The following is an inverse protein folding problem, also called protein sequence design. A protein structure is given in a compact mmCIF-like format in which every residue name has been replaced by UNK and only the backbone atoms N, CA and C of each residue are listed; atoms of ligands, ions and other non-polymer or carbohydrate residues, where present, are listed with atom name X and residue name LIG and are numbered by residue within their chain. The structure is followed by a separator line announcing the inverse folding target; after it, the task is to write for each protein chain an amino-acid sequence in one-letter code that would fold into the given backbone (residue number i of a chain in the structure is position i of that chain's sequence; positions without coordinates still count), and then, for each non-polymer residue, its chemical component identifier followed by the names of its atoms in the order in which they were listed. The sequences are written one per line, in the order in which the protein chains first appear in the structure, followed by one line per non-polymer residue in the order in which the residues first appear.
data_IF_328470203319
#
_entry.id   IF_328470203319
#
_cell.length_a   1.000
_cell.length_b   1.000
_cell.length_c   1.000
_cell.angle_alpha   90.00
_cell.angle_beta   90.00
_cell.angle_gamma   90.00
#
_symmetry.space_group_name_H-M   'P 1'
#
loop_
_entity.id
_entity.type
_entity.pdbx_description
1 polymer ?
#
# COMPACT_ATOMS: atom_id res chain seq x y z
N UNK A 1 -13.00 -36.93 -5.96
CA UNK A 1 -14.01 -36.83 -4.60
C UNK A 1 -13.35 -37.93 -3.39
N UNK A 2 -12.27 -37.26 -2.64
CA UNK A 2 -12.25 -37.74 -1.23
C UNK A 2 -11.57 -36.49 -0.51
N UNK A 3 -12.59 -36.40 0.32
CA UNK A 3 -12.83 -35.26 1.33
C UNK A 3 -12.16 -35.93 2.90
N UNK A 4 -10.69 -35.40 3.53
CA UNK A 4 -9.95 -35.58 4.47
C UNK A 4 -10.84 -34.63 5.40
N UNK A 5 -11.33 -34.58 6.51
CA UNK A 5 -12.01 -34.05 7.45
C UNK A 5 -11.41 -33.92 8.62
N UNK A 6 -10.26 -32.82 8.85
CA UNK A 6 -9.77 -33.04 10.15
C UNK A 6 -10.66 -32.76 11.40
N UNK A 7 -10.50 -33.03 12.79
CA UNK A 7 -11.65 -32.85 13.69
C UNK A 7 -11.37 -31.92 14.47
N UNK A 8 -12.48 -30.97 14.26
CA UNK A 8 -12.17 -29.39 14.76
C UNK A 8 -12.25 -29.12 16.49
N UNK A 9 -12.36 -30.51 17.34
CA UNK A 9 -12.21 -30.68 18.95
C UNK A 9 -10.32 -30.17 19.05
N UNK A 10 -9.32 -30.29 18.29
CA UNK A 10 -7.75 -29.95 18.91
C UNK A 10 -8.05 -28.42 18.68
N UNK A 11 -8.64 -27.66 17.89
CA UNK A 11 -8.66 -26.29 17.37
C UNK A 11 -9.19 -25.37 18.25
N UNK A 12 -10.04 -26.11 19.07
CA UNK A 12 -10.78 -25.64 20.72
C UNK A 12 -10.17 -25.62 21.65
N UNK A 13 -9.39 -26.38 22.36
CA UNK A 13 -8.56 -26.58 23.18
C UNK A 13 -7.46 -26.40 23.24
N UNK A 14 -6.56 -25.33 22.08
CA UNK A 14 -5.89 -24.94 22.06
C UNK A 14 -6.00 -23.64 22.07
N UNK A 15 -7.01 -22.90 22.04
CA UNK A 15 -7.12 -21.56 22.13
C UNK A 15 -7.91 -21.41 23.36
N UNK A 16 -8.74 -22.11 24.19
CA UNK A 16 -8.55 -22.03 25.53
C UNK A 16 -7.79 -22.00 26.77
N UNK A 17 -6.40 -22.36 26.22
CA UNK A 17 -5.28 -22.51 26.83
C UNK A 17 -4.65 -21.05 26.75
N UNK A 18 -4.99 -20.75 26.28
CA UNK A 18 -4.48 -19.16 25.56
C UNK A 18 -4.92 -17.89 26.50
N UNK A 19 -6.45 -18.11 26.69
CA UNK A 19 -6.69 -16.90 27.47
C UNK A 19 -6.63 -16.76 29.26
N UNK A 20 -6.07 -18.43 29.36
CA UNK A 20 -5.86 -18.36 30.92
C UNK A 20 -4.41 -17.80 31.27
N UNK A 21 -3.44 -17.55 30.62
CA UNK A 21 -2.19 -16.92 30.37
C UNK A 21 -1.95 -15.38 30.81
N UNK A 22 -3.48 -14.47 30.40
CA UNK A 22 -2.84 -12.61 30.34
C UNK A 22 -3.47 -12.46 31.66
N UNK A 23 -4.60 -13.23 32.39
CA UNK A 23 -5.09 -12.74 33.75
C UNK A 23 -3.74 -12.63 34.99
N UNK A 24 -3.11 -11.77 34.43
CA UNK A 24 -2.34 -11.56 35.73
C UNK A 24 -1.91 -9.99 35.76
N UNK A 25 -2.77 -9.64 36.81
CA UNK A 25 -2.11 -8.39 37.77
C UNK A 25 -1.65 -6.94 37.24
N UNK A 26 -2.73 -6.22 37.52
CA UNK A 26 -2.84 -4.58 37.35
C UNK A 26 -3.23 -4.04 38.91
N UNK A 27 -2.23 -4.58 40.01
CA UNK A 27 -3.04 -3.26 40.84
C UNK A 27 -2.79 -2.28 41.15
N UNK A 28 -3.76 -1.01 41.29
CA UNK A 28 -3.22 0.17 41.21
C UNK A 28 -3.54 0.47 42.79
N UNK A 29 -3.01 0.65 43.40
CA UNK A 29 -2.58 1.16 44.87
C UNK A 29 -3.28 2.73 45.05
N UNK A 30 -4.03 3.37 45.47
CA UNK A 30 -5.01 4.20 46.15
C UNK A 30 -4.51 4.86 47.49
N UNK A 31 -3.93 5.89 47.20
CA UNK A 31 -3.46 6.82 48.79
C UNK A 31 -4.44 7.96 48.46
N UNK A 32 -5.50 8.06 49.61
CA UNK A 32 -6.58 8.79 49.92
C UNK A 32 -5.15 9.75 51.04
N UNK A 33 -5.80 10.86 51.40
CA UNK A 33 -4.79 12.11 51.63
C UNK A 33 -5.24 13.47 51.83
N UNK A 34 -6.10 13.98 53.00
CA UNK A 34 -7.05 15.14 53.08
C UNK A 34 -6.23 16.47 52.87
N UNK A 35 -7.54 17.41 52.69
CA UNK A 35 -7.54 18.85 53.96
C UNK A 35 -6.49 20.04 53.44
N UNK A 36 -7.20 20.64 53.62
CA UNK A 36 -7.00 22.29 53.89
C UNK A 36 -6.21 23.35 52.99
N UNK A 37 -6.89 24.86 52.95
CA UNK A 37 -6.03 25.84 52.39
C UNK A 37 -6.41 26.71 51.70
N UNK A 38 -7.62 27.75 52.51
CA UNK A 38 -7.89 28.95 51.51
C UNK A 38 -7.15 30.23 51.81
N UNK A 39 -6.20 30.79 50.73
CA UNK A 39 -5.51 31.62 50.48
C UNK A 39 -5.65 32.71 49.41
N UNK A 40 -6.10 33.47 49.60
CA UNK A 40 -6.56 34.95 48.41
C UNK A 40 -4.88 35.83 48.56
N UNK A 41 -4.30 35.64 47.04
CA UNK A 41 -3.41 36.67 46.59
C UNK A 41 -3.77 37.08 45.67
N UNK A 42 -3.34 38.06 45.11
CA UNK A 42 -2.91 39.21 43.92
C UNK A 42 -2.39 39.19 42.87
N UNK A 43 -3.00 39.03 41.44
CA UNK A 43 -2.72 38.66 40.31
C UNK A 43 -1.82 39.71 40.01
N UNK A 44 -0.86 39.84 39.53
CA UNK A 44 0.34 40.88 38.71
C UNK A 44 0.85 39.53 37.81
N UNK A 45 1.77 39.85 36.64
CA UNK A 45 2.30 39.35 35.75
C UNK A 45 1.94 38.19 34.77
N UNK A 46 1.64 38.25 34.01
CA UNK A 46 2.15 37.58 32.45
C UNK A 46 3.17 36.55 32.22
N UNK A 47 2.99 35.39 31.97
CA UNK A 47 3.53 34.66 31.20
C UNK A 47 3.31 33.26 30.61
N UNK A 48 2.86 33.28 29.10
CA UNK A 48 2.25 32.65 28.11
C UNK A 48 3.00 31.15 28.67
N UNK A 49 2.41 30.24 29.17
CA UNK A 49 2.85 28.82 28.39
C UNK A 49 1.49 28.23 27.49
N UNK A 50 1.85 27.79 26.24
CA UNK A 50 0.95 26.97 25.55
C UNK A 50 1.50 25.62 25.64
N UNK A 51 0.61 24.92 25.97
CA UNK A 51 1.33 23.24 26.52
C UNK A 51 0.88 22.84 25.04
N UNK A 52 1.77 22.85 23.97
CA UNK A 52 1.56 22.30 23.12
C UNK A 52 1.65 20.88 23.08
N UNK A 53 0.64 20.17 22.83
CA UNK A 53 0.46 18.42 22.42
C UNK A 53 1.79 17.86 21.07
N UNK A 54 2.72 17.73 21.16
CA UNK A 54 3.07 17.23 19.70
C UNK A 54 2.82 15.73 19.89
N UNK A 55 2.17 15.46 18.76
CA UNK A 55 1.79 14.22 18.17
C UNK A 55 3.26 13.50 17.66
N UNK A 56 2.98 12.18 17.99
CA UNK A 56 4.79 11.57 17.52
C UNK A 56 4.85 11.03 16.55
N UNK A 57 5.56 12.00 15.59
CA UNK A 57 6.23 11.70 14.65
C UNK A 57 7.17 10.45 14.41
N UNK A 58 7.33 9.89 13.58
CA UNK A 58 7.59 8.11 13.00
C UNK A 58 9.22 8.54 12.99
N UNK A 59 9.73 7.69 14.03
CA UNK A 59 11.11 7.51 13.76
C UNK A 59 11.30 6.61 12.71
N UNK A 60 11.81 6.43 11.87
CA UNK A 60 12.56 5.67 11.06
C UNK A 60 12.67 4.02 11.66
N UNK A 61 12.53 2.94 11.14
CA UNK A 61 13.02 1.68 11.67
C UNK A 61 14.72 1.86 11.23
N UNK A 62 15.48 2.23 12.72
CA UNK A 62 16.38 2.01 13.09
C UNK A 62 17.05 0.98 13.99
N UNK A 63 17.16 -0.06 13.35
CA UNK A 63 17.55 -0.79 14.47
C UNK A 63 18.05 -0.32 16.10
N UNK A 64 17.56 -0.36 17.09
CA UNK A 64 17.25 0.40 18.06
C UNK A 64 18.09 -0.71 18.90
N UNK A 65 19.10 -1.02 19.05
CA UNK A 65 20.12 -2.03 20.11
C UNK A 65 19.40 -0.72 21.59
N UNK A 66 18.89 -1.59 22.05
CA UNK A 66 18.94 -1.31 23.69
C UNK A 66 19.52 -2.29 24.42
N UNK A 67 20.44 -1.61 25.31
CA UNK A 67 21.64 -2.14 26.18
C UNK A 67 21.37 -1.16 27.52
N UNK A 68 20.56 -2.38 28.54
CA UNK A 68 20.36 -2.21 29.26
C UNK A 68 21.97 -2.82 30.56
N UNK A 69 22.04 -1.17 31.30
CA UNK A 69 23.45 -1.32 32.29
C UNK A 69 22.94 -1.23 33.69
N UNK A 70 22.82 -1.92 34.61
CA UNK A 70 23.14 -1.31 35.89
C UNK A 70 24.06 -0.95 36.83
N UNK A 71 23.49 -0.05 37.08
CA UNK A 71 24.91 0.54 38.35
C UNK A 71 24.97 0.18 39.37
N UNK A 72 25.54 -0.65 40.31
CA UNK A 72 25.52 -1.19 41.55
C UNK A 72 26.01 -0.09 42.55
N UNK A 73 26.99 1.19 42.03
CA UNK A 73 27.14 2.25 43.20
C UNK A 73 26.08 3.24 43.16
N UNK A 74 24.81 3.39 42.04
CA UNK A 74 24.12 4.29 42.34
C UNK A 74 22.35 4.12 42.26
N UNK A 75 22.53 2.32 42.15
CA UNK A 75 20.74 1.88 42.05
C UNK A 75 20.27 2.29 40.95
N UNK A 76 20.62 2.68 39.96
CA UNK A 76 20.26 3.14 38.40
C UNK A 76 20.61 2.63 37.28
N UNK A 77 19.11 2.45 37.01
CA UNK A 77 19.56 1.42 35.89
C UNK A 77 19.62 2.39 34.73
N UNK A 78 20.51 2.12 33.69
CA UNK A 78 20.53 3.16 32.30
C UNK A 78 20.24 2.56 30.83
N UNK A 79 19.21 2.95 30.82
CA UNK A 79 18.80 2.65 29.00
C UNK A 79 19.65 3.26 28.11
N UNK A 80 20.83 2.87 27.52
CA UNK A 80 21.63 3.48 26.82
C UNK A 80 21.18 3.29 25.09
N UNK A 81 20.40 4.00 24.52
CA UNK A 81 19.71 3.53 23.11
C UNK A 81 21.43 4.23 22.18
N UNK A 82 21.89 3.55 21.56
CA UNK A 82 23.13 3.37 20.69
C UNK A 82 22.51 3.62 19.27
N UNK A 83 22.41 4.68 18.83
CA UNK A 83 22.40 4.63 16.96
C UNK A 83 23.07 4.33 16.12
N UNK A 84 22.93 2.92 16.14
CA UNK A 84 24.43 2.19 14.54
C UNK A 84 23.84 3.29 13.41
N UNK A 85 24.02 4.03 12.96
CA UNK A 85 24.01 4.55 11.68
C UNK A 85 24.44 4.49 10.52
N UNK A 86 25.82 3.70 10.84
CA UNK A 86 27.00 3.69 9.95
C UNK A 86 27.04 2.15 9.38
N UNK A 87 27.02 0.87 10.24
CA UNK A 87 27.11 0.18 9.95
C UNK A 87 26.32 -0.93 8.74
N UNK A 88 25.16 -0.92 9.24
CA UNK A 88 24.01 -1.46 8.35
C UNK A 88 24.12 -1.36 7.32
N UNK A 89 24.18 0.44 6.79
CA UNK A 89 24.42 0.90 5.80
C UNK A 89 25.35 0.42 4.58
N UNK A 90 26.50 0.35 5.41
CA UNK A 90 27.89 -0.41 5.04
C UNK A 90 27.92 -1.82 4.87
N UNK A 91 27.41 -2.29 5.37
CA UNK A 91 27.25 -4.15 4.98
C UNK A 91 26.14 -3.99 3.52
N UNK A 92 25.03 -3.29 3.90
CA UNK A 92 23.71 -3.78 2.61
C UNK A 92 24.91 -2.95 1.33
N UNK A 93 26.06 -2.37 1.05
CA UNK A 93 26.66 -1.76 0.58
C UNK A 93 27.78 -2.95 -0.58
N UNK A 94 28.01 -4.02 0.32
CA UNK A 94 28.88 -5.20 -0.48
C UNK A 94 27.78 -6.32 -1.69
N UNK A 95 26.69 -5.64 -1.66
CA UNK A 95 25.97 -6.31 -2.61
C UNK A 95 24.73 -5.06 -3.36
N UNK A 96 25.65 -3.99 -3.86
CA UNK A 96 24.83 -3.12 -4.05
C UNK A 96 24.91 -3.43 -6.13
N UNK A 97 23.33 -3.91 -6.34
CA UNK A 97 23.72 -4.50 -7.83
C UNK A 97 24.20 -3.23 -8.48
N UNK A 98 24.25 -3.24 -9.56
CA UNK A 98 24.82 -2.13 -11.29
C UNK A 98 23.68 -1.34 -11.07
N UNK A 99 22.68 -1.33 -11.08
CA UNK A 99 21.96 0.19 -10.97
C UNK A 99 22.62 1.07 -9.58
N UNK A 100 22.47 0.47 -8.47
CA UNK A 100 22.41 1.46 -7.32
C UNK A 100 23.72 2.12 -7.34
N UNK A 101 24.50 1.30 -8.31
CA UNK A 101 26.44 1.91 -8.48
C UNK A 101 25.72 3.58 -9.79
N UNK A 102 24.94 2.99 -10.92
CA UNK A 102 24.64 4.09 -11.38
C UNK A 102 23.50 5.21 -11.01
N UNK A 103 22.77 4.76 -9.66
CA UNK A 103 22.21 6.32 -9.42
C UNK A 103 23.05 6.83 -8.11
N UNK A 104 24.54 6.62 -7.75
CA UNK A 104 25.72 7.53 -6.80
C UNK A 104 25.70 8.46 -7.97
N UNK A 105 25.65 8.56 -8.81
CA UNK A 105 26.73 9.46 -10.18
C UNK A 105 25.72 10.01 -10.75
N UNK A 106 23.93 9.93 -10.93
CA UNK A 106 23.11 10.01 -11.71
C UNK A 106 22.80 11.68 -10.89
N UNK A 107 22.31 12.46 -11.78
CA UNK A 107 22.02 13.99 -11.58
C UNK A 107 20.57 13.65 -10.72
N UNK A 108 20.28 15.10 -10.59
CA UNK A 108 18.56 15.52 -9.75
C UNK A 108 17.23 14.85 -10.97
N UNK A 109 17.54 15.82 -12.51
CA UNK A 109 16.51 14.84 -13.41
C UNK A 109 16.72 13.04 -13.38
N UNK A 110 17.58 12.57 -13.19
CA UNK A 110 17.58 11.30 -13.28
C UNK A 110 17.30 10.79 -12.37
N UNK A 111 17.53 11.17 -11.55
CA UNK A 111 16.95 10.57 -10.14
C UNK A 111 15.57 10.39 -10.08
N UNK A 112 14.68 11.41 -10.40
CA UNK A 112 13.61 11.98 -10.66
C UNK A 112 12.48 10.87 -11.37
N UNK A 113 13.47 10.67 -12.79
CA UNK A 113 12.86 10.22 -13.92
C UNK A 113 12.94 8.79 -13.10
N UNK A 114 13.95 8.20 -12.47
CA UNK A 114 13.95 6.88 -12.14
C UNK A 114 12.99 6.18 -10.75
N UNK A 115 12.79 7.49 -9.89
CA UNK A 115 12.04 7.35 -8.81
C UNK A 115 10.43 7.37 -9.54
N UNK A 116 10.17 8.24 -10.38
CA UNK A 116 8.94 8.01 -11.26
C UNK A 116 8.83 6.58 -11.88
N UNK A 117 10.05 5.79 -12.54
CA UNK A 117 9.96 4.58 -13.20
C UNK A 117 9.61 2.93 -12.38
N UNK A 118 10.51 3.95 -11.46
CA UNK A 118 10.66 2.74 -10.16
C UNK A 118 9.36 2.73 -8.69
N UNK A 119 8.70 3.64 -9.23
CA UNK A 119 7.61 4.00 -7.82
C UNK A 119 8.43 4.20 -6.29
N UNK A 120 9.77 4.79 -6.33
CA UNK A 120 9.99 5.48 -5.30
C UNK A 120 9.80 6.83 -4.66
N UNK A 121 10.21 7.50 -3.48
CA UNK A 121 9.60 8.50 -3.06
C UNK A 121 10.96 9.17 -3.42
N UNK A 122 10.64 10.16 -3.93
CA UNK A 122 11.73 11.43 -4.21
C UNK A 122 11.47 12.11 -3.27
N UNK A 123 12.67 12.64 -2.26
CA UNK A 123 13.06 13.44 -1.50
C UNK A 123 13.45 15.02 -2.19
N UNK A 124 13.47 16.18 -1.13
CA UNK A 124 14.31 17.03 -1.71
C UNK A 124 15.64 17.00 -2.06
N UNK A 125 16.28 16.53 -1.17
CA UNK A 125 17.41 16.10 -1.47
C UNK A 125 18.03 14.92 -2.00
N UNK A 126 19.26 14.79 -2.98
CA UNK A 126 19.40 13.66 -3.88
C UNK A 126 20.11 12.51 -3.03
N UNK A 127 20.98 12.36 -1.57
CA UNK A 127 20.95 11.34 -1.07
C UNK A 127 19.03 10.83 -0.67
N UNK A 128 18.81 11.53 -0.11
CA UNK A 128 17.32 10.68 0.09
C UNK A 128 16.72 10.12 -1.20
N UNK A 129 16.55 10.71 -1.89
CA UNK A 129 15.99 10.10 -3.62
C UNK A 129 17.17 8.57 -3.48
N UNK A 130 18.16 9.19 -3.62
CA UNK A 130 19.04 7.30 -3.55
C UNK A 130 18.83 6.45 -2.12
N UNK A 131 18.47 6.94 -1.57
CA UNK A 131 17.87 5.91 -0.41
C UNK A 131 16.52 5.36 -0.60
N UNK A 132 15.89 5.99 -0.94
CA UNK A 132 14.48 5.72 -1.18
C UNK A 132 14.30 5.00 -2.46
N UNK A 133 15.05 5.06 -3.71
CA UNK A 133 15.06 4.37 -4.78
C UNK A 133 15.89 3.03 -4.41
N UNK A 134 17.20 2.79 -3.57
CA UNK A 134 17.68 1.77 -3.36
C UNK A 134 16.67 0.74 -1.96
N UNK A 135 16.01 1.62 -1.18
CA UNK A 135 14.92 0.90 -0.62
C UNK A 135 14.27 0.30 -1.59
N UNK A 136 13.27 0.81 -2.58
CA UNK A 136 12.24 0.36 -4.13
C UNK A 136 12.85 -0.48 -4.32
N UNK A 137 14.46 -0.69 -4.99
CA UNK A 137 14.85 -1.58 -5.96
C UNK A 137 15.28 -2.84 -4.95
N UNK A 138 15.47 -2.77 -3.81
CA UNK A 138 15.23 -4.15 -2.96
C UNK A 138 13.73 -4.75 -3.02
N UNK A 139 12.52 -3.90 -2.89
CA UNK A 139 12.00 -4.37 -2.81
C UNK A 139 11.21 -5.13 -4.31
N UNK A 140 11.44 -4.78 -5.15
CA UNK A 140 10.99 -5.33 -6.50
C UNK A 140 11.77 -6.59 -6.91
N UNK A 141 13.40 -6.33 -6.62
CA UNK A 141 13.96 -7.60 -6.56
C UNK A 141 13.60 -8.78 -5.85
N UNK A 142 12.79 -8.81 -4.48
CA UNK A 142 12.29 -9.57 -4.25
C UNK A 142 11.24 -10.44 -4.82
N UNK A 143 10.49 -9.20 -5.41
CA UNK A 143 9.13 -9.64 -6.52
C UNK A 143 9.50 -10.35 -7.63
N UNK A 144 10.41 -10.00 -7.93
CA UNK A 144 11.47 -10.79 -9.36
C UNK A 144 11.93 -12.02 -8.55
N UNK A 145 12.46 -12.04 -7.94
CA UNK A 145 12.87 -13.04 -7.27
C UNK A 145 11.70 -14.55 -7.01
N UNK A 146 10.30 -13.74 -6.39
CA UNK A 146 9.29 -15.07 -6.35
C UNK A 146 9.20 -15.02 -7.89
N UNK A 147 9.18 -14.07 -8.70
CA UNK A 147 8.51 -14.27 -10.16
C UNK A 147 9.19 -15.17 -10.51
N UNK A 148 10.47 -15.30 -10.93
CA UNK A 148 11.39 -16.21 -10.97
C UNK A 148 10.81 -17.91 -10.40
N UNK A 149 10.74 -17.18 -9.23
CA UNK A 149 10.56 -18.88 -8.83
C UNK A 149 9.17 -19.87 -8.66
N UNK A 150 8.05 -19.18 -8.73
CA UNK A 150 6.65 -19.26 -8.97
C UNK A 150 6.31 -19.33 -10.40
N UNK A 151 6.63 -18.73 -11.70
CA UNK A 151 6.53 -17.99 -12.72
C UNK A 151 5.26 -16.96 -13.13
N UNK A 152 5.47 -16.79 -11.64
CA UNK A 152 4.35 -15.49 -10.95
C UNK A 152 4.22 -14.97 -9.67
N UNK A 153 3.85 -13.68 -10.17
CA UNK A 153 3.95 -12.98 -8.38
C UNK A 153 2.45 -12.45 -7.94
N UNK A 154 1.66 -12.73 -7.05
CA UNK A 154 0.41 -12.44 -6.77
C UNK A 154 0.65 -11.07 -6.10
N UNK A 155 0.60 -9.64 -6.96
CA UNK A 155 0.39 -8.28 -6.54
C UNK A 155 -1.18 -8.02 -6.22
N UNK A 156 -1.51 -7.54 -4.76
CA UNK A 156 -2.86 -7.01 -3.90
C UNK A 156 -2.59 -5.70 -3.49
N UNK A 157 -3.08 -4.72 -4.30
CA UNK A 157 -3.44 -3.13 -4.22
C UNK A 157 -4.75 -2.76 -3.05
N UNK A 158 -4.47 -1.96 -2.05
CA UNK A 158 -5.73 -1.95 -1.26
C UNK A 158 -5.97 -0.30 -1.00
N UNK A 159 -7.22 0.49 -1.53
CA UNK A 159 -7.79 1.97 -1.36
C UNK A 159 -8.63 1.87 -0.48
N UNK A 160 -8.04 1.64 1.11
CA UNK A 160 -7.98 1.91 2.55
C UNK A 160 -9.56 2.68 2.99
N UNK A 161 -10.31 2.31 3.45
CA UNK A 161 -11.71 2.91 2.92
C UNK A 161 -12.82 2.26 4.14
N UNK A 162 -13.43 2.87 5.14
CA UNK A 162 -14.71 2.57 6.22
C UNK A 162 -15.80 1.86 5.12
N UNK A 163 -16.19 2.91 4.14
CA UNK A 163 -17.10 2.52 3.47
C UNK A 163 -16.87 1.78 1.70
N UNK A 164 -16.05 2.11 1.62
CA UNK A 164 -15.43 2.27 0.03
C UNK A 164 -14.18 1.43 -0.13
N UNK A 165 -13.72 0.64 0.78
CA UNK A 165 -12.87 -0.60 1.10
C UNK A 165 -12.55 -0.95 -0.75
N UNK A 166 -11.74 -0.28 -1.36
CA UNK A 166 -11.24 -1.26 -2.63
C UNK A 166 -10.05 -2.09 -2.76
N UNK A 167 -9.96 -3.35 -3.38
CA UNK A 167 -8.87 -4.08 -3.76
C UNK A 167 -8.81 -4.58 -5.13
N UNK A 168 -8.03 -4.59 -5.48
CA UNK A 168 -7.40 -5.35 -7.04
C UNK A 168 -6.55 -6.14 -6.66
N UNK A 169 -6.31 -7.80 -7.20
CA UNK A 169 -5.60 -8.34 -7.13
C UNK A 169 -4.78 -8.88 -8.87
N UNK A 170 -3.98 -8.72 -9.23
CA UNK A 170 -3.40 -8.88 -9.96
C UNK A 170 -2.13 -10.24 -9.97
N UNK A 171 -2.22 -11.16 -11.13
CA UNK A 171 -0.88 -11.98 -11.50
C UNK A 171 -0.39 -11.69 -12.40
N UNK A 172 1.42 -11.50 -12.14
CA UNK A 172 2.24 -10.93 -12.75
C UNK A 172 3.21 -11.80 -13.54
N UNK A 173 3.16 -12.26 -14.48
CA UNK A 173 3.99 -13.47 -15.05
C UNK A 173 4.91 -12.95 -16.57
N UNK A 174 5.11 -13.60 -17.06
CA UNK A 174 5.78 -12.96 -18.35
C UNK A 174 4.94 -12.17 -19.34
N UNK A 175 3.59 -12.48 -19.59
CA UNK A 175 2.84 -11.98 -19.82
C UNK A 175 2.55 -10.04 -19.98
N UNK A 176 1.30 -9.99 -20.21
CA UNK A 176 0.29 -8.99 -19.59
C UNK A 176 0.03 -9.39 -18.47
N UNK A 177 -0.27 -8.07 -17.32
CA UNK A 177 -1.02 -8.60 -15.75
C UNK A 177 -1.91 -8.65 -15.96
N UNK A 178 -2.70 -9.74 -15.35
CA UNK A 178 -3.74 -10.63 -15.11
C UNK A 178 -4.65 -9.92 -14.05
N UNK A 179 -5.49 -9.30 -14.23
CA UNK A 179 -6.54 -8.80 -13.00
C UNK A 179 -7.65 -10.07 -12.35
N UNK A 180 -7.47 -10.80 -11.71
CA UNK A 180 -7.99 -12.05 -11.06
C UNK A 180 -9.25 -11.52 -9.98
N UNK A 181 -9.24 -10.33 -9.18
CA UNK A 181 -10.21 -10.14 -8.33
C UNK A 181 -10.15 -8.86 -8.60
N UNK A 182 -11.31 -7.78 -8.69
CA UNK A 182 -11.41 -6.72 -8.70
C UNK A 182 -12.56 -6.18 -7.64
N UNK A 183 -12.33 -5.41 -6.47
CA UNK A 183 -13.46 -5.35 -5.70
C UNK A 183 -14.11 -4.10 -4.65
N UNK A 184 -15.04 -4.12 -3.62
CA UNK A 184 -15.36 -3.13 -3.03
C UNK A 184 -16.26 -3.17 -1.86
N UNK A 185 -15.91 -3.28 -0.88
CA UNK A 185 -16.66 -3.68 0.51
C UNK A 185 -16.81 -2.29 1.34
N UNK A 186 -17.90 -2.58 1.72
CA UNK A 186 -18.55 -1.87 2.91
C UNK A 186 -18.58 -2.30 3.95
N UNK A 187 -17.37 -1.63 4.69
CA UNK A 187 -16.44 -2.31 6.28
C UNK A 187 -17.52 -1.86 7.40
N UNK A 188 -19.15 -1.18 7.24
CA UNK A 188 -19.63 -0.38 8.19
C UNK A 188 -20.87 -1.13 8.96
N UNK A 189 -20.81 -2.40 8.52
CA UNK A 189 -21.63 -3.69 9.24
C UNK A 189 -20.65 -3.97 9.79
N UNK A 190 -19.86 -4.04 9.98
CA UNK A 190 -18.65 -4.31 11.17
C UNK A 190 -18.45 -3.67 11.55
N UNK A 191 -18.62 -1.94 11.45
CA UNK A 191 -18.00 -0.99 12.04
C UNK A 191 -19.41 -0.15 13.13
N UNK A 192 -20.66 -0.57 12.60
CA UNK A 192 -21.81 0.15 13.06
C UNK A 192 -22.04 -0.41 15.03
N UNK A 193 -20.78 -1.28 15.41
CA UNK A 193 -21.28 -1.43 16.96
C UNK A 193 -19.59 -1.10 16.99
N UNK A 194 -18.72 -0.73 15.94
CA UNK A 194 -17.20 -0.81 16.50
C UNK A 194 -17.03 1.08 16.46
N UNK A 195 -18.05 2.23 16.92
CA UNK A 195 -17.70 3.40 16.46
C UNK A 195 -16.79 3.99 16.99
N UNK A 196 -16.11 3.25 18.64
CA UNK A 196 -14.81 3.88 19.25
C UNK A 196 -14.12 2.88 20.31
N UNK A 197 -14.50 1.59 19.40
CA UNK A 197 -13.93 0.64 20.70
C UNK A 197 -12.20 -0.40 19.83
N UNK A 198 -11.77 -0.02 20.23
CA UNK A 198 -10.42 -0.68 19.98
C UNK A 198 -10.34 -2.27 19.39
N UNK A 199 -10.99 -2.90 20.29
CA UNK A 199 -11.54 -4.67 19.98
C UNK A 199 -12.32 -4.42 19.09
N UNK A 200 -13.50 -3.74 18.65
CA UNK A 200 -13.81 -3.83 17.32
C UNK A 200 -13.42 -3.31 16.26
N UNK A 201 -12.48 -2.47 16.13
CA UNK A 201 -11.78 -1.88 14.98
C UNK A 201 -10.72 -2.75 14.74
N UNK A 202 -9.81 -4.05 15.76
CA UNK A 202 -9.13 -5.47 15.89
C UNK A 202 -9.85 -6.70 15.21
N UNK A 203 -11.62 -6.38 15.56
CA UNK A 203 -12.15 -7.68 14.83
C UNK A 203 -12.36 -7.24 12.96
N UNK A 204 -12.68 -6.23 13.37
CA UNK A 204 -12.74 -5.86 11.22
C UNK A 204 -11.26 -6.24 10.82
N UNK A 205 -10.36 -5.66 11.59
CA UNK A 205 -9.26 -5.69 10.53
C UNK A 205 -9.09 -7.31 10.34
N UNK A 206 -9.10 -7.76 11.23
CA UNK A 206 -8.77 -9.37 11.28
C UNK A 206 -9.79 -9.94 10.57
N UNK A 207 -11.23 -9.39 10.37
CA UNK A 207 -12.02 -9.86 9.16
C UNK A 207 -11.49 -9.58 7.76
N UNK A 208 -11.05 -8.11 7.89
CA UNK A 208 -10.27 -7.82 6.40
C UNK A 208 -9.79 -8.32 5.97
N UNK A 209 -8.60 -8.81 6.78
CA UNK A 209 -7.39 -9.70 6.55
C UNK A 209 -7.91 -10.82 6.11
N UNK A 210 -8.44 -11.32 6.64
CA UNK A 210 -8.71 -12.58 6.39
C UNK A 210 -9.13 -12.73 4.94
N UNK A 211 -9.86 -12.60 4.49
CA UNK A 211 -10.29 -12.14 3.10
C UNK A 211 -9.52 -11.71 2.32
N UNK A 212 -8.24 -10.71 2.74
CA UNK A 212 -6.85 -10.15 1.44
C UNK A 212 -6.31 -11.42 1.27
N UNK A 213 -6.41 -12.17 2.30
CA UNK A 213 -5.30 -13.28 2.60
C UNK A 213 -6.00 -14.76 1.72
N UNK A 214 -6.88 -14.40 1.53
CA UNK A 214 -7.70 -15.55 1.15
C UNK A 214 -7.29 -15.92 -1.03
N UNK A 215 -6.97 -14.36 -1.12
CA UNK A 215 -6.60 -14.29 -2.53
C UNK A 215 -4.96 -14.56 -2.27
N UNK A 216 -4.06 -15.45 -1.43
CA UNK A 216 -2.92 -15.50 -1.37
C UNK A 216 -1.82 -14.84 -2.30
N UNK A 217 -1.72 -13.51 -1.38
CA UNK A 217 -0.58 -12.12 -2.26
C UNK A 217 0.46 -12.78 -1.83
N UNK A 218 1.54 -12.24 -2.66
CA UNK A 218 2.98 -12.29 -2.14
C UNK A 218 3.21 -11.09 -1.88
N UNK A 219 2.25 -9.97 -2.23
CA UNK A 219 2.87 -8.67 -1.71
C UNK A 219 1.18 -7.79 -1.94
N UNK A 220 1.33 -6.71 -0.69
CA UNK A 220 0.22 -6.00 -0.42
C UNK A 220 0.78 -4.90 -0.74
N UNK A 221 0.60 -3.53 -1.25
CA UNK A 221 0.45 -2.46 -1.78
C UNK A 221 -0.78 -1.95 -0.87
N UNK A 222 -1.03 -1.23 0.24
CA UNK A 222 -1.60 -0.30 0.91
C UNK A 222 -1.55 1.34 0.96
N UNK A 223 -2.41 1.45 0.18
CA UNK A 223 -2.53 3.25 0.06
C UNK A 223 -2.50 3.94 1.09
N UNK A 224 -1.50 5.10 1.59
CA UNK A 224 -1.48 5.79 2.56
C UNK A 224 -2.73 6.83 2.72
N UNK A 225 -3.59 6.77 3.81
CA UNK A 225 -4.53 8.07 4.09
C UNK A 225 -3.77 9.81 3.87
N UNK A 226 -4.72 10.46 3.33
CA UNK A 226 -3.58 11.74 3.07
C UNK A 226 -4.08 12.68 4.24
N UNK A 227 -3.15 13.06 4.95
CA UNK A 227 -3.10 14.43 5.91
C UNK A 227 -4.19 15.36 5.61
N UNK A 228 -5.56 15.55 6.44
CA UNK A 228 -6.18 16.74 6.21
C UNK A 228 -6.39 17.48 6.85
N UNK A 229 -6.58 18.47 6.73
CA UNK A 229 -6.50 19.52 8.18
C UNK A 229 -8.26 19.17 8.51
N UNK A 230 -8.22 19.40 9.84
CA UNK A 230 -9.43 19.12 10.77
C UNK A 230 -10.21 20.56 10.80
N UNK A 231 -10.81 20.61 9.33
CA UNK A 231 -12.30 21.59 8.88
C UNK A 231 -13.31 21.32 9.42
N UNK A 232 -13.34 19.77 10.21
CA UNK A 232 -14.73 19.52 11.13
C UNK A 232 -14.20 18.27 11.69
N UNK A 233 -14.52 18.21 12.69
CA UNK A 233 -14.97 17.04 13.80
C UNK A 233 -15.15 15.46 12.99
N UNK A 234 -16.53 15.69 12.42
CA UNK A 234 -16.55 14.22 11.42
C UNK A 234 -15.45 14.14 10.79
N UNK A 235 -14.65 14.79 9.79
CA UNK A 235 -13.36 15.05 8.79
C UNK A 235 -12.32 14.23 9.81
N UNK A 236 -12.17 14.57 10.90
CA UNK A 236 -11.07 14.28 11.88
C UNK A 236 -11.32 12.80 12.42
N UNK A 237 -12.59 12.11 12.92
CA UNK A 237 -12.97 11.21 13.25
C UNK A 237 -13.09 9.94 11.92
N UNK A 238 -13.43 10.33 10.88
CA UNK A 238 -13.07 9.53 9.34
C UNK A 238 -11.87 9.04 9.24
N UNK A 239 -10.84 10.42 9.22
CA UNK A 239 -9.73 10.48 8.91
C UNK A 239 -8.83 9.27 10.02
N UNK A 240 -9.42 9.52 11.25
CA UNK A 240 -8.67 8.91 11.84
C UNK A 240 -9.06 7.17 12.11
N UNK A 241 -9.97 6.74 12.35
CA UNK A 241 -11.12 5.06 11.38
C UNK A 241 -9.88 4.72 10.49
N UNK A 242 -10.17 5.32 9.32
CA UNK A 242 -9.15 5.19 7.78
C UNK A 242 -7.89 4.99 8.45
N UNK A 243 -7.17 5.68 9.34
CA UNK A 243 -5.99 5.37 9.68
C UNK A 243 -5.71 4.28 10.69
N UNK A 244 -6.55 3.84 11.27
CA UNK A 244 -6.54 2.52 12.43
C UNK A 244 -6.90 1.49 11.75
N UNK A 245 -7.53 1.40 10.39
CA UNK A 245 -7.96 1.02 10.39
C UNK A 245 -6.15 0.20 8.96
N UNK A 246 -5.53 1.56 8.43
CA UNK A 246 -4.51 1.20 7.40
C UNK A 246 -3.59 0.57 8.64
N UNK A 247 -3.17 1.22 10.05
CA UNK A 247 -2.55 0.29 11.03
C UNK A 247 -2.73 -0.69 11.27
N UNK A 248 -3.61 -1.22 11.11
CA UNK A 248 -4.21 -2.54 11.62
C UNK A 248 -4.08 -3.38 10.38
N UNK A 249 -4.45 -3.04 9.39
CA UNK A 249 -3.89 -4.28 8.24
C UNK A 249 -1.96 -4.49 7.69
N UNK A 250 -1.57 -3.13 8.57
CA UNK A 250 -0.35 -3.54 8.48
C UNK A 250 0.85 -4.36 9.58
N UNK A 251 -0.12 -3.96 10.83
CA UNK A 251 0.61 -4.52 12.06
C UNK A 251 -0.28 -6.40 11.95
N UNK A 252 -1.14 -6.56 11.22
CA UNK A 252 -2.13 -7.83 11.30
C UNK A 252 -1.85 -9.05 9.92
N UNK A 253 -1.85 -8.16 8.73
CA UNK A 253 -1.28 -9.02 7.81
C UNK A 253 -0.41 -10.39 7.84
N UNK A 254 0.84 -9.99 8.23
CA UNK A 254 1.85 -10.63 8.46
C UNK A 254 1.94 -11.66 9.50
N UNK A 255 1.15 -11.52 10.39
CA UNK A 255 1.37 -12.27 11.66
C UNK A 255 0.51 -13.50 11.16
N UNK A 256 -0.53 -12.70 10.68
CA UNK A 256 -2.28 -14.23 10.22
C UNK A 256 -1.90 -14.38 9.53
N UNK A 257 -0.65 -14.59 8.12
CA UNK A 257 -0.26 -15.12 7.06
C UNK A 257 0.73 -16.30 7.70
N UNK A 258 1.32 -16.04 8.80
CA UNK A 258 2.17 -16.60 9.39
C UNK A 258 1.38 -18.05 9.85
N UNK A 259 0.50 -17.47 10.97
CA UNK A 259 -0.51 -18.23 11.68
C UNK A 259 -1.24 -19.29 10.60
N UNK A 260 -1.31 -18.73 9.71
CA UNK A 260 -2.35 -19.72 8.87
C UNK A 260 -1.19 -20.52 7.54
N UNK A 261 -0.27 -20.61 8.15
CA UNK A 261 0.89 -21.61 7.43
C UNK A 261 0.93 -20.97 6.23
N UNK A 262 1.06 -19.59 5.23
CA UNK A 262 1.32 -19.27 4.37
C UNK A 262 2.80 -18.42 4.36
N UNK A 263 3.41 -18.57 3.17
CA UNK A 263 4.66 -17.43 3.43
C UNK A 263 3.79 -15.85 3.38
N UNK A 264 4.76 -15.39 4.40
CA UNK A 264 4.55 -14.12 4.77
C UNK A 264 4.62 -12.94 3.32
N UNK A 265 3.56 -11.94 2.92
CA UNK A 265 3.40 -11.20 2.33
C UNK A 265 4.51 -10.02 2.38
N UNK A 266 4.83 -9.49 1.52
CA UNK A 266 5.53 -8.29 1.52
C UNK A 266 5.04 -7.05 1.32
N UNK A 267 4.47 -6.40 2.46
CA UNK A 267 3.60 -5.38 2.60
C UNK A 267 4.71 -4.07 2.71
N UNK A 268 4.14 -3.08 1.97
CA UNK A 268 4.07 -1.94 1.32
C UNK A 268 3.16 -0.78 1.86
N UNK A 269 3.58 0.61 2.29
CA UNK A 269 2.87 1.26 2.46
C UNK A 269 3.26 2.19 0.87
N UNK A 270 2.15 2.81 0.35
CA UNK A 270 1.90 3.42 -1.08
C UNK A 270 1.65 4.73 -0.55
N UNK A 271 1.85 5.76 -1.67
CA UNK A 271 1.50 7.23 -1.47
C UNK A 271 1.25 7.34 -2.63
N UNK A 272 -0.67 7.78 -2.48
CA UNK A 272 -1.72 8.28 -3.46
C UNK A 272 -0.55 9.34 -4.54
N UNK A 273 0.07 10.09 -3.99
CA UNK A 273 0.90 10.97 -4.97
C UNK A 273 1.69 10.58 -6.07
N UNK A 274 2.02 9.04 -6.06
CA UNK A 274 3.47 8.94 -6.73
C UNK A 274 2.19 8.15 -7.62
N UNK A 275 1.09 7.49 -7.29
CA UNK A 275 0.84 6.63 -8.46
C UNK A 275 0.02 7.24 -9.33
N UNK A 276 -0.52 8.82 -8.53
CA UNK A 276 -1.16 10.04 -9.53
C UNK A 276 -0.03 10.55 -10.59
N UNK A 277 1.12 11.00 -9.69
CA UNK A 277 2.01 11.44 -10.46
C UNK A 277 2.60 10.35 -11.55
N UNK A 278 2.29 9.11 -11.64
CA UNK A 278 3.05 8.12 -12.57
C UNK A 278 2.13 7.70 -13.89
N UNK A 279 0.64 7.75 -13.65
CA UNK A 279 -0.17 7.94 -14.48
C UNK A 279 -0.79 9.21 -15.57
N UNK A 280 -1.00 10.18 -14.49
CA UNK A 280 -1.31 11.66 -14.72
C UNK A 280 -0.29 12.59 -15.35
N UNK A 281 1.19 12.53 -14.66
CA UNK A 281 2.45 13.36 -14.66
C UNK A 281 2.26 14.38 -13.79
N UNK A 282 3.16 14.70 -13.54
CA UNK A 282 3.62 16.15 -12.43
C UNK A 282 2.81 16.95 -12.56
N UNK A 283 2.70 17.41 -13.52
CA UNK A 283 1.91 18.88 -14.17
C UNK A 283 0.13 18.52 -13.93
N UNK A 284 -0.74 17.03 -13.92
CA UNK A 284 -1.94 17.34 -13.33
C UNK A 284 -2.32 18.59 -12.03
N UNK A 285 -2.49 19.44 -12.94
CA UNK A 285 -2.29 20.87 -11.84
C UNK A 285 -3.36 21.06 -10.64
N UNK A 286 -4.32 20.20 -11.13
CA UNK A 286 -5.92 19.82 -10.44
C UNK A 286 -5.92 18.43 -9.71
N UNK A 287 -6.48 18.22 -8.65
CA UNK A 287 -7.23 17.49 -7.85
C UNK A 287 -8.01 16.72 -8.95
N UNK A 288 -8.84 17.45 -9.12
CA UNK A 288 -10.38 16.90 -9.94
C UNK A 288 -9.48 16.33 -11.44
N UNK A 289 -8.74 16.94 -11.80
CA UNK A 289 -8.75 16.62 -13.04
C UNK A 289 -7.90 15.04 -12.95
N UNK A 290 -6.74 15.47 -12.04
CA UNK A 290 -6.18 13.71 -11.80
C UNK A 290 -7.30 12.64 -11.49
N UNK A 291 -8.26 12.73 -10.70
CA UNK A 291 -9.10 11.72 -10.65
C UNK A 291 -9.92 11.40 -11.71
N UNK A 292 -10.66 12.48 -12.39
CA UNK A 292 -11.36 11.84 -13.96
C UNK A 292 -10.01 11.39 -14.56
N UNK A 293 -8.74 11.85 -14.64
CA UNK A 293 -8.55 11.22 -15.41
C UNK A 293 -7.87 8.94 -15.29
N UNK A 294 -7.45 9.16 -14.03
CA UNK A 294 -7.50 7.82 -13.39
C UNK A 294 -8.62 6.78 -13.63
N UNK A 295 -10.29 7.16 -13.60
CA UNK A 295 -10.97 6.84 -13.98
C UNK A 295 -11.45 6.42 -15.52
N UNK A 296 -11.43 7.72 -16.01
CA UNK A 296 -11.12 7.32 -17.67
C UNK A 296 -10.31 6.32 -18.08
N UNK A 297 -8.99 6.01 -17.61
CA UNK A 297 -7.81 5.10 -17.52
C UNK A 297 -8.27 3.65 -17.23
N UNK A 298 -9.09 3.68 -16.13
CA UNK A 298 -9.56 2.39 -15.58
C UNK A 298 -10.48 1.68 -16.67
N UNK A 299 -11.32 3.06 -17.01
CA UNK A 299 -12.62 2.63 -17.98
C UNK A 299 -11.28 2.01 -19.33
N UNK A 300 -10.94 3.20 -20.27
CA UNK A 300 -9.69 2.79 -21.13
C UNK A 300 -9.09 1.28 -20.88
N UNK A 301 -8.48 0.75 -19.99
CA UNK A 301 -7.82 -0.20 -19.95
C UNK A 301 -9.13 -1.53 -19.65
N UNK A 302 -9.67 -1.18 -19.25
CA UNK A 302 -10.97 -2.58 -19.08
C UNK A 302 -11.64 -2.36 -20.43
N UNK A 303 -12.23 -2.00 -20.87
CA UNK A 303 -12.73 -1.71 -22.60
C UNK A 303 -11.46 -2.61 -24.04
N UNK A 304 -10.00 -2.15 -23.12
CA UNK A 304 -9.32 -2.49 -23.79
C UNK A 304 -8.86 -3.80 -23.89
N UNK A 305 -8.67 -4.38 -22.41
CA UNK A 305 -8.86 -6.14 -22.06
C UNK A 305 -10.22 -7.17 -22.51
N UNK A 306 -11.28 -6.17 -22.51
CA UNK A 306 -13.04 -6.78 -22.88
C UNK A 306 -12.98 -7.49 -24.60
N UNK A 307 -12.45 -6.43 -25.46
CA UNK A 307 -12.43 -6.57 -26.44
C UNK A 307 -10.50 -6.92 -27.40
N UNK A 308 -9.59 -7.23 -27.05
CA UNK A 308 -8.31 -7.16 -27.25
C UNK A 308 -8.30 -8.85 -27.56
N UNK A 309 -8.03 -9.17 -28.59
CA UNK A 309 -7.01 -10.47 -28.95
C UNK A 309 -5.48 -10.96 -28.88
N UNK A 310 -5.05 -9.76 -28.35
CA UNK A 310 -3.72 -8.99 -28.09
C UNK A 310 -3.51 -8.54 -26.95
N UNK A 311 -2.32 -9.33 -25.53
CA UNK A 311 -1.65 -8.82 -24.68
C UNK A 311 -1.69 -7.49 -24.52
N UNK A 312 -3.17 -6.20 -24.15
CA UNK A 312 -2.68 -4.73 -24.05
C UNK A 312 -2.35 -5.00 -22.52
N UNK A 313 -2.79 -3.47 -22.40
CA UNK A 313 -1.82 -3.23 -20.78
C UNK A 313 -1.90 -4.17 -19.49
N UNK A 314 -3.03 -5.11 -19.75
CA UNK A 314 -4.33 -5.76 -18.91
C UNK A 314 -4.54 -6.44 -19.48
N UNK A 315 -4.52 -7.57 -18.77
CA UNK A 315 -5.99 -9.44 -19.03
C UNK A 315 -6.78 -9.29 -18.02
N UNK A 316 -7.88 -9.66 -18.11
CA UNK A 316 -9.09 -10.28 -16.89
C UNK A 316 -9.04 -11.75 -17.17
N UNK A 317 -8.89 -12.39 -15.73
CA UNK A 317 -9.05 -13.30 -15.28
C UNK A 317 -10.16 -13.76 -15.66
N UNK A 318 -10.42 -15.44 -15.39
CA UNK A 318 -11.59 -15.54 -16.36
C UNK A 318 -13.07 -15.60 -15.65
N UNK A 319 -13.16 -15.33 -13.88
CA UNK A 319 -13.95 -14.72 -13.51
C UNK A 319 -14.44 -13.77 -14.43
N UNK A 320 -13.35 -12.57 -13.54
CA UNK A 320 -13.86 -11.07 -14.45
C UNK A 320 -14.13 -11.34 -15.60
N UNK A 321 -13.54 -11.80 -16.91
CA UNK A 321 -13.73 -11.80 -17.96
C UNK A 321 -15.56 -12.57 -17.82
N UNK A 322 -15.66 -13.48 -17.19
CA UNK A 322 -17.64 -13.86 -17.37
C UNK A 322 -18.55 -13.05 -16.69
N UNK A 323 -17.92 -12.27 -15.41
CA UNK A 323 -18.83 -11.22 -15.03
C UNK A 323 -19.19 -10.61 -15.48
N UNK A 324 -18.12 -9.63 -16.32
CA UNK A 324 -18.48 -8.41 -17.06
C UNK A 324 -19.41 -8.31 -17.88
N UNK A 325 -20.14 -6.68 -17.91
CA UNK A 325 -21.43 -6.78 -18.79
C UNK A 325 -20.79 -6.29 -19.93
N UNK A 326 -21.60 -6.79 -21.36
CA UNK A 326 -21.77 -7.22 -22.72
C UNK A 326 -21.50 -5.70 -22.95
N UNK A 327 -21.98 -4.47 -22.51
CA UNK A 327 -21.70 -3.29 -22.82
C UNK A 327 -20.32 -2.66 -22.53
N UNK A 328 -19.49 -3.25 -21.71
CA UNK A 328 -18.12 -2.44 -21.56
C UNK A 328 -17.48 -1.90 -22.79
N UNK A 329 -17.78 -2.92 -23.83
CA UNK A 329 -17.15 -3.12 -25.19
C UNK A 329 -17.26 -1.42 -25.70
N UNK A 330 -18.61 -1.10 -25.92
CA UNK A 330 -19.94 -0.36 -26.36
C UNK A 330 -19.50 1.26 -25.98
N UNK A 331 -19.80 1.67 -24.65
CA UNK A 331 -19.73 2.93 -24.11
C UNK A 331 -18.22 2.81 -23.76
N UNK A 332 -18.08 4.41 -23.51
CA UNK A 332 -17.30 4.82 -22.96
C UNK A 332 -17.43 5.61 -21.54
N UNK A 333 -18.40 5.75 -21.52
CA UNK A 333 -18.96 6.26 -20.07
C UNK A 333 -19.48 5.11 -19.28
N UNK A 334 -19.19 3.68 -19.25
CA UNK A 334 -19.90 3.05 -18.35
C UNK A 334 -19.47 3.14 -16.87
N UNK A 335 -20.31 2.45 -16.10
CA UNK A 335 -19.52 2.13 -14.80
C UNK A 335 -18.78 0.82 -13.98
N UNK A 336 -17.48 1.21 -13.68
CA UNK A 336 -17.11 -0.28 -13.52
C UNK A 336 -17.66 -1.08 -12.07
N UNK A 337 -18.09 -0.21 -11.42
CA UNK A 337 -18.86 -1.12 -10.24
C UNK A 337 -20.17 -2.07 -11.16
N UNK A 338 -20.64 -1.33 -12.00
CA UNK A 338 -21.87 -2.17 -13.40
C UNK A 338 -20.95 -2.99 -13.74
N UNK A 339 -19.43 -2.45 -14.32
CA UNK A 339 -19.24 -3.27 -15.61
C UNK A 339 -18.25 -4.48 -14.53
N UNK A 340 -18.26 -5.14 -13.91
CA UNK A 340 -17.77 -6.28 -12.86
C UNK A 340 -18.72 -6.71 -11.92
N UNK A 341 -20.02 -6.63 -12.56
CA UNK A 341 -20.97 -7.31 -12.13
C UNK A 341 -21.15 -7.19 -10.54
N UNK A 342 -20.86 -6.26 -9.81
CA UNK A 342 -20.88 -6.13 -8.83
C UNK A 342 -21.93 -5.79 -8.00
N UNK A 343 -22.82 -6.32 -6.99
CA UNK A 343 -23.75 -6.41 -6.71
C UNK A 343 -24.38 -4.78 -6.31
N UNK A 344 -25.15 -4.38 -7.07
CA UNK A 344 -26.13 -3.12 -6.89
C UNK A 344 -26.87 -3.41 -5.01
N UNK A 345 -27.87 -4.41 -4.84
CA UNK A 345 -28.08 -4.82 -3.65
C UNK A 345 -27.74 -5.78 -2.67
N UNK A 346 -27.72 -5.52 -1.66
CA UNK A 346 -27.30 -6.54 -0.66
C UNK A 346 -27.01 -7.55 -0.93
N UNK A 347 -25.68 -8.30 -0.78
CA UNK A 347 -25.55 -9.71 -0.40
C UNK A 347 -25.80 -9.75 1.17
N UNK A 348 -26.55 -11.00 1.18
CA UNK A 348 -26.91 -11.04 2.60
C UNK A 348 -25.03 -11.01 3.64
N UNK A 349 -25.31 -10.25 4.86
CA UNK A 349 -24.83 -9.16 6.12
C UNK A 349 -24.17 -8.53 5.42
N UNK A 350 -23.83 -8.17 4.36
CA UNK A 350 -23.02 -6.28 4.45
C UNK A 350 -23.80 -5.36 3.27
N UNK A 351 -23.65 -4.21 3.52
CA UNK A 351 -24.31 -3.44 2.81
C UNK A 351 -23.51 -2.84 1.46
N UNK A 352 -24.07 -2.57 0.31
CA UNK A 352 -23.59 -2.29 -0.79
C UNK A 352 -22.94 -1.08 -0.74
N UNK A 353 -21.28 -1.29 -1.35
CA UNK A 353 -20.52 0.00 -1.04
C UNK A 353 -21.30 1.07 -1.90
N UNK A 354 -20.94 2.41 -1.76
CA UNK A 354 -21.94 3.04 -3.08
C UNK A 354 -21.00 3.04 -4.13
N UNK A 355 -21.47 2.84 -5.49
CA UNK A 355 -21.78 3.07 -6.93
C UNK A 355 -20.52 4.05 -7.00
N UNK A 356 -19.42 4.55 -6.70
CA UNK A 356 -18.38 4.97 -7.04
C UNK A 356 -17.01 4.23 -7.63
N UNK A 357 -16.76 4.92 -8.92
CA UNK A 357 -15.92 4.14 -9.66
C UNK A 357 -14.31 4.90 -9.32
N UNK A 358 -14.14 5.37 -8.49
CA UNK A 358 -12.98 5.61 -8.09
C UNK A 358 -12.03 5.37 -7.34
N UNK A 359 -12.49 4.50 -6.18
CA UNK A 359 -12.20 3.76 -5.20
C UNK A 359 -11.43 2.30 -6.10
N UNK A 360 -12.51 2.41 -7.19
CA UNK A 360 -12.11 0.87 -7.80
C UNK A 360 -11.09 0.70 -8.51
N UNK A 361 -10.70 2.82 -9.11
CA UNK A 361 -10.07 2.75 -10.19
C UNK A 361 -8.94 2.88 -9.49
N UNK A 362 -8.30 3.61 -8.51
CA UNK A 362 -7.49 3.76 -7.67
C UNK A 362 -6.81 2.62 -7.29
N UNK A 363 -7.92 1.41 -6.96
CA UNK A 363 -7.01 0.14 -6.23
C UNK A 363 -6.38 -0.64 -7.73
N UNK A 364 -6.93 -0.55 -9.02
CA UNK A 364 -6.73 -1.19 -9.92
C UNK A 364 -5.27 -0.58 -10.49
N UNK A 365 -5.39 0.85 -10.80
CA UNK A 365 -4.06 1.24 -11.19
C UNK A 365 -2.98 1.44 -10.72
N UNK A 366 -3.16 1.25 -9.05
CA UNK A 366 -2.15 1.24 -7.46
C UNK A 366 -1.67 0.02 -7.88
N UNK A 367 -1.99 -1.47 -8.48
CA UNK A 367 -1.45 -2.43 -8.95
C UNK A 367 -0.90 -2.25 -10.03
N UNK A 368 -1.66 -2.36 -10.82
CA UNK A 368 -1.06 -1.85 -12.03
C UNK A 368 0.14 -1.10 -11.68
N UNK A 369 0.16 0.10 -11.71
CA UNK A 369 1.66 1.11 -11.07
C UNK A 369 3.02 -0.24 -10.67
N UNK A 370 2.42 -1.35 -9.54
CA UNK A 370 3.31 -1.85 -8.81
C UNK A 370 3.82 -2.76 -10.30
N UNK A 371 3.40 -3.52 -10.89
CA UNK A 371 3.17 -4.73 -11.95
C UNK A 371 4.16 -3.41 -13.13
N UNK A 372 3.96 -2.93 -13.31
CA UNK A 372 4.75 -1.58 -14.24
C UNK A 372 6.23 -1.40 -13.66
N UNK A 373 6.44 -1.01 -12.29
CA UNK A 373 7.48 -0.81 -11.77
C UNK A 373 8.54 -2.32 -11.70
N UNK A 374 8.07 -3.03 -11.42
CA UNK A 374 8.84 -4.20 -11.75
C UNK A 374 8.83 -5.02 -13.17
N UNK A 375 8.49 -4.54 -13.94
CA UNK A 375 8.71 -4.71 -15.50
C UNK A 375 9.48 -3.86 -15.48
N UNK A 376 9.44 -2.75 -15.30
CA UNK A 376 10.83 -1.59 -15.56
C UNK A 376 12.29 -1.70 -15.00
N UNK A 377 12.08 -2.43 -13.65
CA UNK A 377 13.24 -2.64 -12.99
C UNK A 377 13.97 -3.81 -13.30
N UNK A 378 13.49 -4.67 -14.06
CA UNK A 378 14.07 -5.74 -14.76
C UNK A 378 14.35 -5.26 -16.07
N UNK A 379 13.76 -4.31 -16.76
CA UNK A 379 14.53 -3.67 -18.45
C UNK A 379 15.65 -3.05 -17.62
N UNK A 380 15.70 -2.51 -16.81
CA UNK A 380 16.96 -1.66 -16.29
C UNK A 380 18.23 -2.30 -16.23
N UNK A 381 17.27 -3.56 -14.95
CA UNK A 381 18.67 -4.40 -14.63
C UNK A 381 19.27 -5.46 -15.99
N UNK A 382 18.45 -5.64 -16.30
CA UNK A 382 18.68 -6.45 -18.08
C UNK A 382 19.85 -5.18 -18.99
N UNK A 383 19.34 -4.50 -19.03
CA UNK A 383 20.16 -3.00 -19.78
C UNK A 383 21.15 -2.75 -19.01
N UNK A 384 21.34 -2.81 -17.56
CA UNK A 384 22.65 -2.03 -16.63
C UNK A 384 23.80 -3.57 -16.85
N UNK A 385 23.12 -4.84 -16.82
CA UNK A 385 23.98 -6.04 -16.72
C UNK A 385 24.87 -6.25 -18.31
N UNK A 386 24.04 -5.97 -19.60
CA UNK A 386 24.31 -6.16 -20.96
C UNK A 386 25.40 -5.04 -21.21
N UNK A 387 25.48 -3.43 -20.97
CA UNK A 387 26.82 -2.66 -21.04
C UNK A 387 27.17 -2.36 -19.71
N UNK A 388 27.27 -3.39 -18.50
CA UNK A 388 28.06 -3.04 -17.40
C UNK A 388 28.15 -1.72 -17.16
N UNK A 389 29.19 -1.31 -16.06
CA UNK A 389 28.93 0.01 -14.94
C UNK A 389 29.35 1.37 -15.67
N UNK A 390 29.84 0.77 -16.64
CA UNK A 390 30.80 2.29 -17.70
C UNK A 390 29.80 3.04 -18.48
N UNK A 391 28.13 3.16 -18.33
CA UNK A 391 27.43 3.75 -19.32
C UNK A 391 26.26 4.25 -18.90
N UNK A 392 26.74 5.13 -17.74
CA UNK A 392 25.95 6.40 -17.00
C UNK A 392 24.82 6.93 -17.98
N UNK A 393 25.49 7.68 -19.03
CA UNK A 393 24.82 8.50 -19.99
C UNK A 393 23.65 7.32 -21.08
N UNK A 394 24.04 6.34 -21.25
CA UNK A 394 22.83 5.57 -22.02
C UNK A 394 22.13 5.36 -21.03
N UNK A 395 22.20 4.78 -20.00
CA UNK A 395 21.34 4.35 -18.64
C UNK A 395 20.07 5.67 -18.50
N UNK A 396 20.64 6.68 -18.73
CA UNK A 396 19.94 8.10 -19.04
C UNK A 396 18.64 8.13 -20.02
N UNK A 397 19.65 7.96 -21.13
CA UNK A 397 18.68 7.96 -22.27
C UNK A 397 17.96 6.66 -22.36
N UNK A 398 18.04 6.22 -21.76
CA UNK A 398 16.74 4.37 -22.04
C UNK A 398 15.95 4.91 -20.84
N UNK A 399 16.47 5.37 -19.78
CA UNK A 399 15.11 5.96 -18.98
C UNK A 399 14.26 6.77 -19.20
N UNK A 400 14.80 7.80 -19.92
CA UNK A 400 14.24 8.70 -20.61
C UNK A 400 13.12 8.42 -21.98
N UNK A 401 13.24 7.24 -22.73
CA UNK A 401 12.92 6.32 -23.48
C UNK A 401 12.13 5.83 -22.81
N UNK A 402 11.67 5.03 -21.47
CA UNK A 402 10.87 4.56 -20.70
C UNK A 402 9.32 5.42 -20.23
N UNK A 403 10.27 6.50 -19.51
CA UNK A 403 9.57 7.43 -19.06
C UNK A 403 8.30 7.95 -20.37
N UNK A 404 9.15 7.93 -21.61
CA UNK A 404 8.14 8.98 -22.90
C UNK A 404 7.47 7.84 -23.60
N UNK A 405 7.91 6.29 -23.79
CA UNK A 405 7.07 5.36 -23.97
C UNK A 405 5.72 5.04 -22.94
N UNK A 406 6.32 4.94 -21.67
CA UNK A 406 4.71 4.64 -20.60
C UNK A 406 4.19 5.67 -20.72
N UNK A 407 3.85 7.02 -21.06
CA UNK A 407 2.95 8.22 -21.10
C UNK A 407 2.27 8.63 -22.84
N UNK A 408 2.91 7.74 -23.62
CA UNK A 408 2.63 7.49 -25.06
C UNK A 408 1.84 6.58 -24.76
N UNK A 409 1.91 5.90 -24.27
CA UNK A 409 0.70 4.60 -24.20
C UNK A 409 -0.65 4.57 -23.43
N UNK A 410 -0.03 5.55 -22.17
CA UNK A 410 -1.42 5.77 -21.32
C UNK A 410 -2.09 7.22 -22.28
N UNK A 411 -1.64 8.26 -23.00
CA UNK A 411 -2.30 8.81 -24.02
C UNK A 411 -2.86 8.34 -25.01
N UNK A 412 -2.16 7.36 -25.79
CA UNK A 412 -2.81 6.10 -26.46
C UNK A 412 -5.04 5.70 -25.91
N UNK A 413 -4.45 5.25 -24.99
CA UNK A 413 -5.79 4.54 -23.89
C UNK A 413 -6.58 5.44 -23.90
N UNK A 414 -6.51 6.73 -23.30
CA UNK A 414 -7.12 7.71 -23.47
C UNK A 414 -7.76 8.65 -24.89
N UNK A 415 -7.43 8.58 -25.42
CA UNK A 415 -7.68 9.28 -27.20
C UNK A 415 -8.63 7.91 -27.37
N UNK A 416 -8.84 6.48 -26.89
CA UNK A 416 -9.49 5.06 -27.84
C UNK A 416 -8.49 4.97 -29.05
N UNK A 417 -8.51 3.51 -29.19
CA UNK A 417 -8.26 3.12 -30.52
C UNK A 417 -8.94 3.78 -31.36
N UNK A 418 -8.18 3.73 -32.26
CA UNK A 418 -9.05 3.74 -33.53
C UNK A 418 -10.31 3.12 -33.40
N UNK A 419 -11.42 3.49 -33.92
CA UNK A 419 -12.06 2.72 -34.40
C UNK A 419 -12.05 1.44 -35.59
N UNK A 420 -11.76 0.35 -35.32
CA UNK A 420 -11.35 -0.48 -36.77
C UNK A 420 -12.00 -0.13 -37.71
N UNK A 421 -11.36 0.55 -39.04
CA UNK A 421 -11.90 0.84 -40.21
C UNK A 421 -13.22 0.57 -40.58
N UNK A 422 -14.32 0.12 -40.64
CA UNK A 422 -15.16 -0.29 -41.13
C UNK A 422 -14.66 -1.09 -42.18
N UNK A 423 -15.06 -1.78 -42.75
CA UNK A 423 -14.63 -2.94 -43.46
C UNK A 423 -15.87 -2.67 -44.63
N UNK A 424 -15.37 -1.35 -45.75
CA UNK A 424 -16.09 -0.79 -46.60
C UNK A 424 -16.47 -2.24 -47.62
#
# INVERSE_FOLDING_TARGET
MVLWAAPESKVAAMLSSSEAAVSASFQLATHGGDSEGWGSASSTDKYKSSTGICLVGWCFVSTVTLALGWSAKTGATSVRVRRGKLRAWQQQRMGAGVLERCWERADARTLRAAALMLGAAYGSKKADARAQLAMQVARLRRLRDVRLRRGRVALLAVDPGLVNFAYAQLYVGTGAPVVVAWDKLDLRISAASAAEAPEAMGEMVRGVVGRLLAHEPDFVAIERQRARNPGSSAVAGAVLRTNLLEHGLHAVLPPLAALRGMPEPLVAASLPRRMADFWCGSGAERAADSKRLRILLARALLREAAVAASPGMLALGPALAAARDADVGSSRAFSIHRALGLPAAPVRDLPVAPAKDDDLADALLHALAWATWLEVYEQLEAFAAARGSASGDALVGYLHELVAGHYARTASLLRGSPQPATAA
#
